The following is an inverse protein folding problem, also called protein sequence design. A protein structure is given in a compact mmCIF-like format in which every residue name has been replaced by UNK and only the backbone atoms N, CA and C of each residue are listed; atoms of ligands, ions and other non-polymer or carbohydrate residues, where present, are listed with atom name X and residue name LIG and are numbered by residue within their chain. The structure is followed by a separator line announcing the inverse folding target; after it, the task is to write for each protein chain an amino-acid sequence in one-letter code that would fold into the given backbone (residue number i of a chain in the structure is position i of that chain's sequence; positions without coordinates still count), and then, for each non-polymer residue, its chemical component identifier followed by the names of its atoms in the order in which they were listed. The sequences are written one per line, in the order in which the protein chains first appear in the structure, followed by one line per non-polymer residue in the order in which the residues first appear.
data_IF_974612293952
#
_entry.id   IF_974612293952
#
_cell.length_a   1.000
_cell.length_b   1.000
_cell.length_c   1.000
_cell.angle_alpha   90.00
_cell.angle_beta   90.00
_cell.angle_gamma   90.00
#
_symmetry.space_group_name_H-M   'P 1'
#
loop_
_entity.id
_entity.type
_entity.pdbx_description
1 polymer ?
#
# COMPACT_ATOMS: atom_id res chain seq x y z
N UNK A 1 18.77 4.97 30.45
CA UNK A 1 18.08 5.92 31.18
C UNK A 1 19.16 6.65 31.97
N UNK A 2 19.05 5.83 33.23
CA UNK A 2 19.98 6.25 34.87
C UNK A 2 21.53 7.01 33.88
N UNK A 3 21.99 5.96 33.47
CA UNK A 3 23.27 5.82 32.67
C UNK A 3 23.70 7.36 31.73
N UNK A 4 22.79 7.62 30.86
CA UNK A 4 22.45 8.49 30.40
C UNK A 4 22.25 9.71 30.43
N UNK A 5 21.98 10.09 31.78
CA UNK A 5 21.42 11.22 32.54
C UNK A 5 22.99 10.95 33.67
N UNK A 6 23.62 10.27 33.97
CA UNK A 6 24.57 10.30 34.19
C UNK A 6 26.07 10.92 33.82
N UNK A 7 25.97 10.23 32.48
CA UNK A 7 27.02 11.13 31.32
C UNK A 7 26.55 12.05 30.77
N UNK A 8 25.39 12.52 31.09
CA UNK A 8 25.29 14.12 30.38
C UNK A 8 25.25 14.68 31.66
N UNK A 9 25.02 14.17 32.86
CA UNK A 9 25.41 15.74 34.11
C UNK A 9 26.90 15.24 34.27
N UNK A 10 27.52 14.79 33.69
CA UNK A 10 29.03 14.61 33.60
C UNK A 10 29.86 15.35 32.50
N UNK A 11 28.68 15.63 31.52
CA UNK A 11 29.28 16.56 30.51
C UNK A 11 29.06 18.13 30.89
N UNK A 12 28.29 18.00 31.55
CA UNK A 12 26.94 19.40 32.04
C UNK A 12 28.41 20.18 33.04
N UNK A 13 29.33 19.48 33.67
CA UNK A 13 29.94 19.52 35.07
C UNK A 13 31.59 19.46 34.56
N UNK A 14 31.93 19.13 33.23
CA UNK A 14 33.18 19.44 32.49
C UNK A 14 33.07 20.85 31.87
N UNK A 15 31.65 21.44 31.37
CA UNK A 15 31.11 21.88 30.28
C UNK A 15 31.67 23.30 31.39
N UNK A 16 30.94 22.93 32.45
CA UNK A 16 31.19 24.47 33.82
C UNK A 16 32.30 24.60 33.90
N UNK A 17 33.45 23.52 33.74
CA UNK A 17 34.83 23.62 34.83
C UNK A 17 36.14 24.04 33.86
N UNK A 18 35.02 24.07 32.27
CA UNK A 18 36.05 24.96 31.22
C UNK A 18 35.74 26.38 31.56
N UNK A 19 33.86 26.45 31.34
CA UNK A 19 33.78 27.63 31.53
C UNK A 19 34.20 28.62 32.06
N UNK A 20 34.23 28.23 33.51
CA UNK A 20 34.63 28.89 34.68
C UNK A 20 36.44 29.03 34.14
N UNK A 21 37.11 28.22 33.81
CA UNK A 21 38.42 28.52 33.61
C UNK A 21 38.70 29.65 32.17
N UNK A 22 37.95 29.68 31.29
CA UNK A 22 37.67 30.77 30.13
C UNK A 22 36.81 32.13 30.86
N UNK A 23 36.31 32.31 31.64
CA UNK A 23 35.97 33.27 32.64
C UNK A 23 36.98 34.19 33.32
N UNK A 24 37.84 33.23 33.71
CA UNK A 24 38.98 33.80 34.65
C UNK A 24 39.93 33.46 33.69
N UNK A 25 39.95 33.38 32.58
CA UNK A 25 41.48 33.89 31.55
C UNK A 25 40.96 34.99 31.12
N UNK A 26 39.36 36.01 30.84
CA UNK A 26 39.56 37.05 30.45
C UNK A 26 39.53 38.11 31.24
N UNK A 27 40.97 38.95 31.12
CA UNK A 27 40.71 40.30 31.94
C UNK A 27 40.00 41.23 31.45
N UNK A 28 39.01 41.32 30.68
CA UNK A 28 38.56 42.00 30.27
C UNK A 28 36.75 42.56 30.42
N UNK A 29 36.35 43.55 31.35
CA UNK A 29 34.76 43.56 31.86
C UNK A 29 33.65 43.19 30.52
N UNK A 30 34.95 44.04 29.34
CA UNK A 30 33.85 44.42 28.02
C UNK A 30 33.94 43.70 27.31
N UNK A 31 34.20 42.13 27.68
CA UNK A 31 34.03 40.92 26.54
C UNK A 31 33.13 40.36 27.67
N UNK A 32 33.63 40.26 28.87
CA UNK A 32 32.33 39.49 29.99
C UNK A 32 30.80 39.46 29.67
N UNK A 33 30.39 40.13 29.38
CA UNK A 33 28.81 40.67 28.95
C UNK A 33 28.67 39.56 27.15
N UNK A 34 29.63 39.83 26.35
CA UNK A 34 29.24 38.78 25.03
C UNK A 34 29.65 37.11 25.93
N UNK A 35 30.37 36.88 26.30
CA UNK A 35 30.56 35.72 26.80
C UNK A 35 29.91 34.97 27.46
N UNK A 36 29.04 35.42 28.22
CA UNK A 36 27.89 35.11 29.54
C UNK A 36 26.79 34.94 28.47
N UNK A 37 26.32 36.06 27.53
CA UNK A 37 25.32 35.52 26.27
C UNK A 37 25.41 34.28 25.74
N UNK A 38 26.60 34.31 25.00
CA UNK A 38 26.54 32.88 24.69
C UNK A 38 26.99 32.14 25.16
N UNK A 39 27.60 31.71 26.73
CA UNK A 39 27.39 30.49 27.60
C UNK A 39 26.26 30.54 27.60
N UNK A 40 25.31 31.72 28.28
CA UNK A 40 23.79 30.83 28.25
C UNK A 40 23.08 30.09 27.43
N UNK A 41 23.33 30.16 25.91
CA UNK A 41 22.70 30.00 24.87
C UNK A 41 23.54 28.18 24.92
N UNK A 42 24.97 28.49 24.70
CA UNK A 42 25.16 27.28 24.71
C UNK A 42 25.22 25.93 26.12
N UNK A 43 24.67 26.48 27.38
CA UNK A 43 23.53 25.69 28.45
C UNK A 43 22.27 25.37 27.64
N UNK A 44 21.59 26.22 27.12
CA UNK A 44 20.86 25.91 26.82
C UNK A 44 20.32 24.77 25.79
N UNK A 45 21.12 25.08 24.73
CA UNK A 45 21.82 23.92 23.92
C UNK A 45 21.79 22.67 24.85
N UNK A 46 23.17 22.51 25.42
CA UNK A 46 23.66 21.20 26.19
C UNK A 46 22.40 20.59 26.92
N UNK A 47 21.12 21.45 27.31
CA UNK A 47 20.32 20.94 28.85
C UNK A 47 19.15 20.84 27.35
N UNK A 48 18.58 20.90 26.14
CA UNK A 48 17.87 20.42 24.79
C UNK A 48 18.06 19.12 24.74
N UNK A 49 19.55 18.23 24.70
CA UNK A 49 19.11 16.72 24.73
C UNK A 49 18.97 16.09 25.36
N UNK A 50 19.17 15.93 26.36
CA UNK A 50 18.09 15.24 27.05
C UNK A 50 17.13 15.64 27.88
N UNK A 51 16.33 17.18 27.51
CA UNK A 51 14.75 17.09 27.64
C UNK A 51 14.43 16.76 26.75
N UNK A 52 14.78 16.47 25.49
CA UNK A 52 14.50 15.45 23.75
C UNK A 52 14.00 14.29 24.22
N UNK A 53 14.90 13.98 24.91
CA UNK A 53 14.89 12.53 25.40
C UNK A 53 13.94 12.16 26.33
N UNK A 54 13.47 12.83 27.57
CA UNK A 54 12.57 13.02 28.49
C UNK A 54 11.31 13.40 27.75
N UNK A 55 10.86 13.89 27.07
CA UNK A 55 10.23 14.14 25.99
C UNK A 55 9.49 13.00 25.12
N UNK A 56 10.22 12.16 25.00
CA UNK A 56 9.97 10.75 24.28
C UNK A 56 9.82 10.92 22.73
N UNK A 57 10.78 12.12 22.64
CA UNK A 57 11.08 12.48 20.82
C UNK A 57 12.34 11.46 20.69
N UNK A 58 12.98 10.94 21.20
CA UNK A 58 13.72 9.67 21.05
C UNK A 58 14.38 9.35 19.56
N UNK A 59 14.96 8.73 19.06
CA UNK A 59 15.06 7.70 17.75
C UNK A 59 14.09 6.68 18.00
N UNK A 60 13.22 6.39 18.58
CA UNK A 60 12.26 5.28 18.37
C UNK A 60 10.83 6.30 17.90
N UNK A 61 10.93 7.15 17.90
CA UNK A 61 9.59 8.25 17.69
C UNK A 61 9.91 8.17 16.32
N UNK A 62 10.74 8.68 15.80
CA UNK A 62 11.14 8.93 14.14
C UNK A 62 11.22 7.60 13.80
N UNK A 63 11.68 6.55 14.01
CA UNK A 63 11.94 4.95 13.52
C UNK A 63 10.03 4.58 13.50
N UNK A 64 9.14 4.82 14.37
CA UNK A 64 7.68 4.47 14.20
C UNK A 64 7.18 5.44 13.15
N UNK A 65 7.69 6.43 13.06
CA UNK A 65 7.14 7.12 11.74
C UNK A 65 7.20 6.69 10.52
N UNK A 66 8.73 7.00 10.61
CA UNK A 66 8.96 6.02 9.49
C UNK A 66 8.82 4.48 8.90
N UNK A 67 8.56 3.84 9.86
CA UNK A 67 7.55 2.48 9.98
C UNK A 67 6.30 2.75 9.09
N UNK A 68 5.47 3.54 9.81
CA UNK A 68 4.23 3.96 9.34
C UNK A 68 4.09 4.66 8.71
N UNK A 69 4.51 5.33 7.72
CA UNK A 69 5.04 6.17 6.44
C UNK A 69 4.81 4.61 5.36
N UNK A 70 6.26 3.70 4.93
CA UNK A 70 6.12 3.13 5.05
C UNK A 70 5.04 1.80 4.59
N UNK A 71 4.49 1.79 6.04
CA UNK A 71 3.22 0.94 6.14
C UNK A 71 2.10 1.27 5.30
N UNK A 72 1.83 3.11 5.32
CA UNK A 72 1.06 3.78 4.45
C UNK A 72 1.37 3.38 2.80
N UNK A 73 2.53 3.84 2.19
CA UNK A 73 3.25 3.46 1.21
C UNK A 73 2.76 2.20 0.43
N UNK A 74 2.95 1.21 1.11
CA UNK A 74 2.50 -0.02 0.41
C UNK A 74 1.00 -0.27 0.78
N UNK A 75 0.10 0.29 1.29
CA UNK A 75 -1.42 0.00 1.14
C UNK A 75 -1.59 0.85 0.05
N UNK A 76 -1.14 2.75 -0.50
CA UNK A 76 -1.60 2.88 -1.44
C UNK A 76 -1.46 2.63 -2.92
N UNK A 77 0.40 1.83 -2.44
CA UNK A 77 0.07 0.69 -4.18
C UNK A 77 -0.61 -0.21 -4.29
N UNK A 78 -0.32 -1.17 -3.28
CA UNK A 78 -1.62 -2.47 -3.31
C UNK A 78 -2.61 -2.03 -3.55
N UNK A 79 -3.54 -0.80 -3.23
CA UNK A 79 -5.18 -0.16 -3.19
C UNK A 79 -5.19 0.14 -4.91
N UNK A 80 -3.94 1.13 -5.49
CA UNK A 80 -3.53 1.13 -6.88
C UNK A 80 -3.94 0.34 -7.30
N UNK A 81 -3.10 -0.76 -7.41
CA UNK A 81 -2.82 -1.85 -8.45
C UNK A 81 -4.21 -3.09 -8.39
N UNK A 82 -4.79 -3.22 -7.17
CA UNK A 82 -6.14 -3.69 -6.99
C UNK A 82 -7.05 -3.04 -7.78
N UNK A 83 -7.56 -2.05 -7.93
CA UNK A 83 -8.38 -1.23 -8.55
C UNK A 83 -8.03 -0.93 -9.69
N UNK A 84 -6.85 -0.92 -10.55
CA UNK A 84 -6.66 -1.25 -11.77
C UNK A 84 -6.77 -2.46 -11.84
N UNK A 85 -6.22 -3.53 -11.56
CA UNK A 85 -6.65 -4.92 -12.18
C UNK A 85 -7.96 -5.24 -11.88
N UNK A 86 -9.43 -4.88 -11.63
CA UNK A 86 -10.50 -4.67 -11.23
C UNK A 86 -11.19 -4.39 -12.56
N UNK A 87 -10.15 -2.92 -12.75
CA UNK A 87 -11.20 -2.25 -14.08
C UNK A 87 -10.86 -2.89 -15.15
N UNK A 88 -9.56 -3.68 -15.61
CA UNK A 88 -8.66 -4.28 -16.48
C UNK A 88 -9.55 -6.28 -16.69
N UNK A 89 -9.65 -6.87 -15.49
CA UNK A 89 -11.16 -7.88 -15.57
C UNK A 89 -12.20 -7.16 -15.97
N UNK A 90 -12.77 -6.70 -15.48
CA UNK A 90 -14.24 -6.28 -15.94
C UNK A 90 -14.28 -6.23 -17.63
N UNK A 91 -13.44 -5.33 -18.19
CA UNK A 91 -13.41 -4.61 -19.26
C UNK A 91 -13.17 -5.83 -20.58
N UNK A 92 -12.25 -6.97 -19.59
CA UNK A 92 -12.07 -8.77 -20.54
C UNK A 92 -13.52 -9.10 -20.56
N UNK A 93 -14.06 -9.35 -19.29
CA UNK A 93 -15.49 -10.05 -18.81
C UNK A 93 -16.27 -9.47 -19.98
N UNK A 94 -16.37 -8.44 -20.14
CA UNK A 94 -17.58 -7.83 -21.40
C UNK A 94 -16.79 -8.53 -22.45
N UNK A 95 -15.96 -8.42 -23.04
CA UNK A 95 -15.15 -8.33 -24.45
C UNK A 95 -15.58 -10.01 -24.77
N UNK A 96 -15.19 -10.60 -23.93
CA UNK A 96 -15.58 -12.63 -23.92
C UNK A 96 -16.99 -12.12 -23.92
N UNK A 97 -18.17 -12.17 -23.31
CA UNK A 97 -18.84 -12.10 -23.27
C UNK A 97 -19.00 -11.97 -24.38
N UNK A 98 -19.44 -10.39 -24.81
CA UNK A 98 -19.73 -9.94 -26.33
C UNK A 98 -19.37 -11.10 -27.37
N UNK A 99 -17.79 -11.12 -27.51
CA UNK A 99 -17.27 -11.97 -28.48
C UNK A 99 -18.05 -13.31 -28.45
N UNK A 100 -18.23 -14.21 -27.71
CA UNK A 100 -19.09 -15.45 -27.37
C UNK A 100 -20.66 -14.92 -27.98
N UNK A 101 -21.36 -14.23 -27.46
CA UNK A 101 -22.83 -13.74 -27.92
C UNK A 101 -22.80 -13.63 -29.36
N UNK A 102 -21.74 -12.88 -30.02
CA UNK A 102 -21.82 -12.71 -31.23
C UNK A 102 -21.23 -14.11 -32.02
N UNK A 103 -20.58 -14.76 -31.75
CA UNK A 103 -19.84 -16.14 -32.22
C UNK A 103 -21.48 -16.73 -32.30
N UNK A 104 -21.85 -17.32 -31.15
CA UNK A 104 -23.12 -17.64 -30.93
C UNK A 104 -24.35 -17.42 -31.94
N UNK A 105 -24.87 -16.31 -32.29
CA UNK A 105 -25.56 -15.75 -32.80
C UNK A 105 -25.57 -16.07 -34.32
N UNK A 106 -24.02 -15.82 -34.53
CA UNK A 106 -23.41 -16.38 -35.79
C UNK A 106 -24.06 -17.75 -36.67
N UNK A 107 -23.77 -18.36 -35.52
CA UNK A 107 -23.71 -19.87 -35.40
C UNK A 107 -25.77 -20.09 -35.87
N UNK A 108 -26.59 -19.26 -35.66
CA UNK A 108 -28.08 -19.18 -35.54
C UNK A 108 -28.51 -19.99 -34.11
N UNK A 109 -27.75 -20.06 -33.23
CA UNK A 109 -28.37 -20.24 -31.96
C UNK A 109 -29.25 -18.75 -31.27
N UNK A 110 -29.87 -19.18 -30.54
CA UNK A 110 -30.85 -18.55 -29.72
C UNK A 110 -30.15 -17.78 -28.38
N UNK A 111 -29.61 -16.98 -28.62
CA UNK A 111 -28.57 -16.40 -27.17
C UNK A 111 -28.97 -15.35 -27.60
N UNK A 112 -29.58 -15.08 -25.79
CA UNK A 112 -30.03 -13.61 -25.45
C UNK A 112 -28.87 -12.72 -25.19
N UNK A 113 -28.22 -13.24 -24.37
CA UNK A 113 -26.79 -12.93 -23.46
C UNK A 113 -26.18 -13.68 -23.22
N UNK A 114 -25.04 -13.50 -22.58
CA UNK A 114 -23.60 -14.06 -22.51
C UNK A 114 -22.85 -13.33 -21.55
N UNK A 115 -23.00 -13.68 -20.29
CA UNK A 115 -21.75 -13.50 -19.49
C UNK A 115 -20.55 -14.03 -18.59
N UNK A 116 -19.41 -13.32 -18.54
CA UNK A 116 -17.93 -14.13 -18.46
C UNK A 116 -17.65 -13.76 -17.08
N UNK A 117 -17.11 -14.72 -16.19
CA UNK A 117 -16.68 -14.14 -14.80
C UNK A 117 -14.88 -15.39 -14.93
N UNK A 118 -13.98 -14.07 -15.02
CA UNK A 118 -12.81 -14.38 -14.65
C UNK A 118 -12.38 -14.34 -13.50
N UNK A 119 -10.93 -15.82 -13.38
CA UNK A 119 -10.65 -15.90 -12.21
C UNK A 119 -9.79 -15.04 -11.65
N UNK A 120 -9.61 -15.21 -10.27
CA UNK A 120 -9.05 -14.04 -9.42
C UNK A 120 -7.80 -13.69 -9.74
N UNK A 121 -6.90 -14.82 -10.76
CA UNK A 121 -5.82 -14.60 -11.34
C UNK A 121 -5.94 -13.73 -12.38
N UNK A 122 -6.84 -13.54 -13.52
CA UNK A 122 -7.12 -13.42 -15.09
C UNK A 122 -6.15 -14.66 -16.24
N UNK A 123 -6.09 -15.47 -15.60
CA UNK A 123 -5.68 -16.64 -16.56
C UNK A 123 -6.52 -17.22 -17.34
N UNK A 124 -7.58 -17.83 -16.76
CA UNK A 124 -8.75 -18.45 -17.60
C UNK A 124 -10.10 -17.74 -16.83
N UNK A 125 -11.42 -18.07 -17.66
CA UNK A 125 -12.46 -17.86 -17.41
C UNK A 125 -13.08 -19.12 -16.57
N UNK A 126 -13.66 -18.41 -15.45
CA UNK A 126 -14.08 -19.29 -14.20
C UNK A 126 -15.27 -19.91 -14.54
N UNK A 127 -16.57 -19.08 -14.73
CA UNK A 127 -17.36 -19.21 -15.62
C UNK A 127 -18.08 -18.77 -16.32
N UNK A 128 -18.59 -19.48 -17.49
CA UNK A 128 -19.73 -18.53 -18.58
C UNK A 128 -21.10 -18.79 -17.96
N UNK A 129 -22.16 -17.86 -17.96
CA UNK A 129 -23.18 -17.86 -18.44
C UNK A 129 -24.01 -17.76 -19.58
N UNK A 130 -24.97 -18.18 -19.91
CA UNK A 130 -25.45 -18.04 -21.24
C UNK A 130 -26.53 -18.21 -20.94
N UNK A 131 -27.53 -16.77 -21.67
CA UNK A 131 -28.56 -16.66 -21.13
C UNK A 131 -29.55 -17.18 -22.49
N UNK A 132 -30.26 -18.57 -22.73
CA UNK A 132 -31.15 -19.12 -24.27
C UNK A 132 -32.43 -18.88 -24.24
N UNK A 133 -32.64 -18.42 -25.59
CA UNK A 133 -34.53 -18.56 -25.68
C UNK A 133 -35.13 -19.29 -26.01
N UNK A 134 -35.84 -20.05 -24.94
CA UNK A 134 -36.50 -21.36 -25.70
C UNK A 134 -36.84 -22.22 -24.74
N UNK A 135 -37.30 -23.56 -24.38
CA UNK A 135 -37.35 -24.68 -23.97
C UNK A 135 -35.86 -25.42 -23.62
N UNK A 136 -35.60 -26.08 -22.51
CA UNK A 136 -34.33 -26.88 -22.32
C UNK A 136 -33.56 -27.87 -23.39
N UNK A 137 -33.08 -27.15 -23.80
CA UNK A 137 -32.94 -28.61 -25.36
C UNK A 137 -31.43 -28.80 -25.02
N UNK A 138 -31.47 -30.11 -24.56
CA UNK A 138 -30.31 -30.96 -23.92
C UNK A 138 -29.48 -31.09 -25.35
N UNK A 139 -29.51 -31.38 -26.55
CA UNK A 139 -28.99 -31.45 -27.31
C UNK A 139 -28.20 -30.38 -27.88
N UNK A 140 -29.08 -29.25 -27.96
CA UNK A 140 -28.64 -27.90 -28.29
C UNK A 140 -27.53 -27.25 -27.40
N UNK A 141 -27.64 -27.39 -25.89
CA UNK A 141 -26.44 -27.21 -24.93
C UNK A 141 -25.39 -28.06 -24.90
N UNK A 142 -25.23 -29.55 -25.20
CA UNK A 142 -24.37 -30.31 -25.73
C UNK A 142 -23.35 -30.13 -26.97
N UNK A 143 -24.22 -29.34 -28.16
CA UNK A 143 -23.27 -28.73 -29.06
C UNK A 143 -22.90 -27.32 -28.72
N UNK A 144 -23.09 -26.64 -27.69
CA UNK A 144 -22.65 -25.69 -27.46
C UNK A 144 -21.57 -25.88 -26.78
N UNK A 145 -21.24 -26.85 -25.66
CA UNK A 145 -20.64 -27.05 -25.02
C UNK A 145 -19.04 -27.80 -25.65
N UNK A 146 -19.89 -28.51 -26.92
CA UNK A 146 -18.40 -29.04 -27.45
C UNK A 146 -17.41 -27.66 -28.43
N UNK A 147 -18.72 -27.07 -29.21
CA UNK A 147 -17.84 -25.62 -29.74
C UNK A 147 -17.56 -24.59 -29.01
N UNK A 148 -17.61 -24.77 -28.01
CA UNK A 148 -16.84 -23.78 -26.71
C UNK A 148 -15.58 -24.69 -26.23
N UNK A 149 -15.70 -25.70 -26.24
CA UNK A 149 -14.35 -26.34 -25.83
C UNK A 149 -13.73 -26.67 -27.13
N UNK A 150 -13.82 -26.59 -28.08
CA UNK A 150 -12.83 -26.95 -29.47
C UNK A 150 -12.35 -25.31 -29.84
N UNK A 151 -13.52 -24.64 -29.56
CA UNK A 151 -12.64 -22.94 -29.92
C UNK A 151 -12.32 -22.24 -28.93
N UNK A 152 -12.71 -22.20 -27.29
CA UNK A 152 -12.23 -21.64 -26.18
C UNK A 152 -11.53 -22.04 -25.13
N UNK A 153 -11.45 -23.59 -25.54
CA UNK A 153 -10.81 -24.54 -24.02
C UNK A 153 -11.83 -24.24 -23.35
N UNK A 154 -12.87 -23.97 -23.08
CA UNK A 154 -13.70 -23.84 -21.55
C UNK A 154 -13.69 -25.04 -21.62
N UNK A 155 -13.51 -26.04 -20.59
CA UNK A 155 -14.22 -26.82 -19.79
C UNK A 155 -15.65 -27.04 -19.90
N UNK A 156 -16.01 -28.24 -19.91
CA UNK A 156 -17.51 -28.60 -20.23
C UNK A 156 -18.17 -27.89 -19.03
N UNK A 157 -17.61 -27.93 -17.95
CA UNK A 157 -18.28 -28.08 -16.53
C UNK A 157 -18.22 -26.70 -15.68
N UNK A 158 -17.41 -25.23 -16.55
CA UNK A 158 -17.49 -24.35 -16.44
C UNK A 158 -18.61 -23.39 -17.56
N UNK A 159 -19.43 -23.65 -18.28
CA UNK A 159 -20.46 -23.57 -18.85
C UNK A 159 -21.66 -23.50 -17.55
N UNK A 160 -22.71 -22.37 -17.88
CA UNK A 160 -24.05 -22.35 -17.50
C UNK A 160 -25.04 -22.13 -18.35
N UNK A 161 -25.71 -22.68 -18.23
CA UNK A 161 -26.94 -22.30 -19.14
C UNK A 161 -28.30 -21.94 -17.93
N UNK A 162 -28.93 -20.81 -18.74
CA UNK A 162 -29.93 -19.96 -18.01
C UNK A 162 -31.34 -19.92 -19.06
N UNK A 163 -32.50 -20.24 -19.03
CA UNK A 163 -33.25 -20.11 -19.61
C UNK A 163 -34.78 -19.00 -18.78
N UNK A 164 -34.84 -18.14 -19.19
CA UNK A 164 -36.31 -17.64 -18.65
C UNK A 164 -37.46 -17.94 -18.34
#
# INVERSE_FOLDING_TARGET
MREEIYSWMKNLAVFYIVLTAVMNLIPNEKYAGYIRHFTGLLLILLLCSPLFQLLGMDGRMLDNLDAQIRQAQTQILEKGEEEQREYYRKAYEREIAAQIQKYLQTLEYPVLAAEAVLAADGSAVQSLTLYLEGERDAAGEEAIRDELEEEYRLGRERVAFCYP
#
